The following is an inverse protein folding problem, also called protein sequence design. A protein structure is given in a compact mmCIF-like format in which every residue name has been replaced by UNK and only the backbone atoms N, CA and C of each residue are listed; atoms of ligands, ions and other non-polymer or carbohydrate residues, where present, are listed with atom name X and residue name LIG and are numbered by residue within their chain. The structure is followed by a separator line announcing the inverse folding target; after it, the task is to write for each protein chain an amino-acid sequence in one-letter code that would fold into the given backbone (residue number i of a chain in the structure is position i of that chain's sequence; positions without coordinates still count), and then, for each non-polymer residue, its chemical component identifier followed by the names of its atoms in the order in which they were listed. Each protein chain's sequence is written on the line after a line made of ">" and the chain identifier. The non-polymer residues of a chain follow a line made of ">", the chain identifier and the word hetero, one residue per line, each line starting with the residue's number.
data_IF_789691178289
#
_entry.id   IF_789691178289
#
_cell.length_a   1.000
_cell.length_b   1.000
_cell.length_c   1.000
_cell.angle_alpha   90.00
_cell.angle_beta   90.00
_cell.angle_gamma   90.00
#
_symmetry.space_group_name_H-M   'P 1'
#
loop_
_entity.id
_entity.type
_entity.pdbx_description
1 polymer ?
#
# COMPACT_ATOMS: atom_id res chain seq x y z
N UNK A 1 -23.09 17.75 31.47
CA UNK A 1 -23.95 16.77 31.68
C UNK A 1 -23.66 15.62 30.04
N UNK A 2 -23.04 14.54 30.38
CA UNK A 2 -22.92 13.65 29.40
C UNK A 2 -23.97 12.96 28.59
N UNK A 3 -24.89 13.32 27.47
CA UNK A 3 -26.05 12.05 27.27
C UNK A 3 -25.02 10.67 26.70
N UNK A 4 -25.12 9.80 27.56
CA UNK A 4 -25.01 8.10 27.04
C UNK A 4 -25.72 7.98 25.78
N UNK A 5 -25.47 7.70 24.87
CA UNK A 5 -25.76 7.46 23.95
C UNK A 5 -25.97 5.55 24.48
N UNK A 6 -27.35 5.17 24.89
CA UNK A 6 -27.44 3.91 24.62
C UNK A 6 -27.81 3.13 23.15
N UNK A 7 -27.17 2.26 22.96
CA UNK A 7 -27.11 1.68 21.87
C UNK A 7 -27.89 0.20 22.46
N UNK A 8 -29.00 0.11 22.46
CA UNK A 8 -30.17 -0.77 22.67
C UNK A 8 -31.23 -1.05 21.32
N UNK A 9 -30.08 -1.73 20.32
CA UNK A 9 -31.25 -2.61 19.70
C UNK A 9 -30.51 -3.67 19.00
N UNK A 10 -30.58 -5.48 19.16
CA UNK A 10 -30.35 -6.12 18.38
C UNK A 10 -30.24 -5.72 17.13
N UNK A 11 -29.01 -6.31 16.19
CA UNK A 11 -29.04 -6.28 14.73
C UNK A 11 -29.44 -7.36 14.30
N UNK A 12 -30.24 -8.17 15.00
CA UNK A 12 -31.48 -9.34 14.51
C UNK A 12 -32.76 -8.89 13.62
N UNK A 13 -33.27 -8.71 12.55
CA UNK A 13 -33.97 -7.98 11.74
C UNK A 13 -34.79 -9.74 11.74
N UNK A 14 -36.46 -9.42 12.34
CA UNK A 14 -37.09 -10.56 12.23
C UNK A 14 -37.64 -10.89 10.90
N UNK A 15 -37.68 -12.51 10.42
CA UNK A 15 -38.24 -12.15 9.13
C UNK A 15 -39.70 -11.65 8.44
N UNK A 16 -39.32 -10.85 7.38
CA UNK A 16 -40.49 -10.31 7.09
C UNK A 16 -40.49 -8.30 7.78
N UNK A 17 -39.08 -7.94 8.30
CA UNK A 17 -39.52 -6.72 8.61
C UNK A 17 -38.67 -6.00 7.58
N UNK A 18 -38.90 -4.92 6.68
CA UNK A 18 -37.93 -4.51 6.29
C UNK A 18 -37.49 -3.19 6.81
N UNK A 19 -36.00 -2.86 7.08
CA UNK A 19 -35.42 -1.89 7.52
C UNK A 19 -35.97 -1.15 6.44
N UNK A 20 -36.26 -0.10 6.62
CA UNK A 20 -35.55 1.33 5.86
C UNK A 20 -33.85 1.07 5.57
N UNK A 21 -33.84 1.17 4.47
CA UNK A 21 -32.73 1.17 3.89
C UNK A 21 -31.79 2.15 3.47
N UNK A 22 -30.33 2.45 4.17
CA UNK A 22 -29.71 4.02 3.55
C UNK A 22 -29.70 4.09 2.22
N UNK A 23 -29.29 2.99 1.79
CA UNK A 23 -29.42 2.74 0.56
C UNK A 23 -30.53 3.81 -0.69
N UNK A 24 -29.21 4.15 -1.59
CA UNK A 24 -30.12 5.28 -2.11
C UNK A 24 -30.69 6.61 -1.40
N UNK A 25 -30.61 6.57 -0.24
CA UNK A 25 -30.86 7.89 0.23
C UNK A 25 -29.57 8.64 0.87
N UNK A 26 -30.07 9.96 1.01
CA UNK A 26 -28.48 10.85 0.96
C UNK A 26 -28.50 11.04 2.32
N UNK A 27 -27.56 10.09 3.51
CA UNK A 27 -27.26 10.26 4.28
C UNK A 27 -26.15 11.17 4.82
N UNK A 28 -26.44 12.23 5.73
CA UNK A 28 -24.95 13.51 5.90
C UNK A 28 -24.04 12.79 6.95
N UNK A 29 -22.87 12.92 6.41
CA UNK A 29 -22.04 12.23 7.52
C UNK A 29 -21.71 12.97 8.70
N UNK A 30 -21.65 12.45 9.57
CA UNK A 30 -21.33 13.29 10.93
C UNK A 30 -19.92 14.15 10.86
N UNK A 31 -19.08 14.20 10.22
CA UNK A 31 -17.98 15.00 10.34
C UNK A 31 -17.99 16.54 9.33
N UNK A 32 -19.66 16.71 8.13
CA UNK A 32 -19.60 17.21 6.83
C UNK A 32 -19.60 18.87 7.86
N UNK A 33 -20.80 19.02 8.58
CA UNK A 33 -20.73 20.53 9.12
C UNK A 33 -19.34 21.07 9.98
N UNK A 34 -18.76 20.46 10.50
CA UNK A 34 -17.41 20.96 10.96
C UNK A 34 -16.15 20.96 9.98
N UNK A 35 -16.24 20.31 8.91
CA UNK A 35 -15.45 20.19 7.37
C UNK A 35 -15.88 21.49 7.06
N UNK A 36 -17.40 22.19 6.28
CA UNK A 36 -17.93 23.02 5.73
C UNK A 36 -17.72 24.72 6.60
N UNK A 37 -17.21 24.42 8.12
CA UNK A 37 -17.03 25.51 8.88
C UNK A 37 -15.79 25.44 8.80
N UNK A 38 -14.88 24.88 8.22
CA UNK A 38 -13.08 25.18 8.60
C UNK A 38 -12.32 24.44 9.61
N UNK A 39 -13.10 23.71 10.68
CA UNK A 39 -13.19 23.27 11.48
C UNK A 39 -12.52 21.97 11.76
N UNK A 40 -12.61 21.42 10.74
CA UNK A 40 -11.56 20.15 9.81
C UNK A 40 -10.32 19.90 10.64
N UNK A 41 -10.03 18.81 11.37
CA UNK A 41 -7.96 18.71 11.92
C UNK A 41 -7.41 17.29 11.11
N UNK A 42 -7.02 17.41 10.01
CA UNK A 42 -6.50 16.72 9.44
C UNK A 42 -4.82 16.40 10.26
N UNK A 43 -4.50 15.18 10.15
CA UNK A 43 -3.10 14.89 10.38
C UNK A 43 -2.13 15.47 10.00
N UNK A 44 -1.68 16.30 8.95
CA UNK A 44 -1.28 17.90 8.75
C UNK A 44 -1.13 19.07 9.72
N UNK A 45 -2.63 19.03 10.51
CA UNK A 45 -2.69 20.27 11.35
C UNK A 45 -2.42 19.53 12.55
N UNK A 46 -1.85 18.37 12.77
CA UNK A 46 -1.18 18.21 14.45
C UNK A 46 -0.35 18.74 14.75
N UNK A 47 0.13 20.02 15.25
CA UNK A 47 1.33 20.67 15.17
C UNK A 47 1.54 20.31 17.24
N UNK A 48 3.16 19.20 17.40
CA UNK A 48 3.21 19.27 18.64
C UNK A 48 4.80 19.80 18.73
N UNK A 49 4.81 20.07 20.27
CA UNK A 49 6.33 20.80 20.95
C UNK A 49 7.83 19.99 20.35
N UNK A 50 8.75 20.68 19.54
CA UNK A 50 10.18 19.83 19.26
C UNK A 50 9.34 18.55 18.44
N UNK A 51 8.30 18.77 17.25
CA UNK A 51 8.44 17.67 16.13
C UNK A 51 9.08 18.05 15.34
N UNK A 52 9.71 17.00 15.01
CA UNK A 52 10.48 16.68 13.53
C UNK A 52 10.03 16.20 12.53
N UNK A 53 10.33 16.53 11.22
CA UNK A 53 9.43 16.31 10.11
C UNK A 53 10.32 15.44 8.77
N UNK A 54 9.59 14.42 8.27
CA UNK A 54 10.33 13.22 7.63
C UNK A 54 10.25 13.85 5.99
N UNK A 55 11.14 13.91 5.94
CA UNK A 55 11.47 13.11 3.95
C UNK A 55 11.95 11.76 3.75
N UNK A 56 11.55 11.83 2.43
CA UNK A 56 11.97 10.34 2.20
C UNK A 56 12.91 10.22 0.89
N UNK A 57 13.42 9.74 0.72
CA UNK A 57 14.89 9.51 -0.53
C UNK A 57 14.09 8.49 -1.13
N UNK A 58 13.48 8.73 -2.75
CA UNK A 58 13.10 7.95 -3.30
C UNK A 58 13.60 7.19 -4.82
N UNK A 59 13.52 6.01 -4.62
CA UNK A 59 13.85 5.45 -6.00
C UNK A 59 13.60 5.53 -7.11
N UNK A 60 14.09 6.13 -7.77
CA UNK A 60 13.94 6.77 -9.52
C UNK A 60 13.86 5.35 -10.50
N UNK A 61 14.24 4.15 -9.92
CA UNK A 61 14.28 3.22 -10.61
C UNK A 61 12.98 1.94 -10.26
N UNK A 62 12.80 1.45 -11.06
CA UNK A 62 11.71 0.26 -11.13
C UNK A 62 12.26 -0.76 -10.54
N UNK A 63 13.64 -1.59 -11.09
CA UNK A 63 14.23 -2.39 -10.04
C UNK A 63 16.41 -2.15 -10.11
N UNK A 64 16.35 -2.49 -9.00
CA UNK A 64 17.96 -2.12 -9.04
C UNK A 64 18.26 -2.08 -7.41
N UNK A 65 19.71 -2.96 -7.95
CA UNK A 65 20.56 -3.06 -6.61
C UNK A 65 20.73 -1.71 -6.06
N UNK A 66 20.60 -1.57 -4.34
CA UNK A 66 21.60 -0.44 -3.98
C UNK A 66 22.77 -0.60 -3.34
N UNK A 67 23.67 -0.22 -3.89
CA UNK A 67 25.42 -0.41 -3.75
C UNK A 67 25.86 0.30 -2.56
N UNK A 68 25.42 1.46 -2.27
CA UNK A 68 25.37 2.51 -1.21
C UNK A 68 24.76 3.43 -1.22
N UNK A 69 24.52 4.05 -0.36
CA UNK A 69 23.37 4.91 0.34
C UNK A 69 24.58 5.85 1.47
N UNK A 70 24.29 7.24 0.75
CA UNK A 70 25.74 8.20 1.60
C UNK A 70 24.64 9.25 2.09
N UNK A 71 24.70 9.38 3.42
CA UNK A 71 24.12 10.71 4.04
C UNK A 71 24.60 11.60 4.30
N UNK A 72 25.97 11.57 4.40
CA UNK A 72 27.12 12.20 5.02
C UNK A 72 26.39 13.84 4.65
N UNK A 73 26.68 14.45 3.57
CA UNK A 73 26.35 15.56 3.43
C UNK A 73 24.93 16.41 3.76
N UNK A 74 23.78 15.23 3.84
CA UNK A 74 22.50 15.75 4.29
C UNK A 74 22.82 15.59 6.13
N UNK A 75 23.80 14.73 6.42
CA UNK A 75 23.66 15.18 8.08
C UNK A 75 24.39 16.32 8.44
N UNK A 76 25.27 16.85 7.53
CA UNK A 76 25.80 18.34 7.86
C UNK A 76 25.20 19.05 7.77
N UNK A 77 23.56 19.17 6.80
CA UNK A 77 22.68 20.24 6.91
C UNK A 77 22.61 20.75 8.10
N UNK A 78 22.23 22.06 8.13
CA UNK A 78 21.76 23.19 9.98
C UNK A 78 20.41 22.47 9.86
N UNK A 79 19.99 22.17 10.76
CA UNK A 79 18.05 21.66 11.11
C UNK A 79 17.69 20.39 10.98
N UNK A 80 18.67 19.51 10.51
CA UNK A 80 18.86 17.68 10.67
C UNK A 80 19.07 18.00 11.58
N UNK A 81 18.19 16.99 12.11
CA UNK A 81 18.23 15.98 13.29
C UNK A 81 18.89 14.68 13.00
N UNK A 82 18.78 14.16 12.10
CA UNK A 82 19.03 12.74 11.61
C UNK A 82 18.75 11.94 10.81
N UNK A 83 19.51 10.74 10.31
CA UNK A 83 19.12 10.14 8.71
C UNK A 83 18.41 9.26 9.29
N UNK A 84 17.97 7.91 8.63
CA UNK A 84 17.79 6.45 8.12
C UNK A 84 17.55 6.22 7.05
N UNK A 85 18.50 4.90 6.79
CA UNK A 85 18.52 4.40 5.48
C UNK A 85 18.37 2.69 6.01
N UNK A 86 17.76 2.20 4.50
CA UNK A 86 17.41 0.49 5.02
C UNK A 86 18.58 0.05 5.65
N UNK A 87 19.82 -0.21 5.57
CA UNK A 87 20.63 -1.06 6.25
C UNK A 87 20.33 -1.00 7.58
N UNK A 88 20.04 0.75 8.27
CA UNK A 88 20.31 0.78 10.01
C UNK A 88 18.75 0.30 9.89
N UNK A 89 17.78 0.56 9.38
CA UNK A 89 16.42 -0.07 9.36
C UNK A 89 16.68 -1.34 9.83
N UNK A 90 16.89 -2.60 8.99
CA UNK A 90 16.80 -3.83 9.15
C UNK A 90 17.91 -4.02 10.70
N UNK A 91 18.93 -3.59 10.88
CA UNK A 91 19.48 -3.72 12.32
C UNK A 91 18.40 -3.55 13.34
N UNK A 92 17.66 -2.27 13.22
CA UNK A 92 16.89 -1.51 14.47
C UNK A 92 14.99 -2.73 14.23
N UNK A 93 15.10 -2.95 13.61
CA UNK A 93 13.32 -3.70 13.15
C UNK A 93 13.46 -5.00 12.75
N UNK A 94 12.14 -5.66 12.88
CA UNK A 94 11.71 -6.81 11.90
C UNK A 94 11.10 -6.24 10.84
N UNK A 95 11.18 -7.01 9.94
CA UNK A 95 10.23 -6.76 8.48
C UNK A 95 9.08 -6.85 9.01
N UNK A 96 7.76 -5.99 8.24
CA UNK A 96 6.47 -6.17 8.12
C UNK A 96 6.05 -7.77 8.10
N UNK A 97 4.91 -8.15 9.10
CA UNK A 97 4.25 -9.23 9.04
C UNK A 97 4.09 -9.23 7.84
N UNK A 98 4.05 -10.45 7.70
CA UNK A 98 3.15 -11.35 6.13
C UNK A 98 1.57 -11.92 6.54
N UNK A 99 0.76 -11.37 6.54
CA UNK A 99 -0.47 -12.28 6.35
C UNK A 99 -0.88 -12.78 4.59
N UNK A 100 0.28 -13.63 4.81
CA UNK A 100 0.17 -14.62 3.37
C UNK A 100 1.07 -16.29 3.95
N UNK A 101 0.25 -16.97 2.92
CA UNK A 101 0.23 -18.20 2.68
C UNK A 101 1.87 -18.08 2.32
N UNK A 102 2.88 -19.48 2.55
CA UNK A 102 4.58 -19.40 1.54
C UNK A 102 3.76 -19.16 0.24
N UNK A 103 4.78 -19.33 -0.92
CA UNK A 103 5.81 -18.42 -0.45
C UNK A 103 5.76 -16.95 -0.15
N UNK A 104 4.91 -16.41 -0.21
CA UNK A 104 4.28 -14.75 0.28
C UNK A 104 4.64 -13.92 1.74
N UNK A 105 4.83 -15.54 2.34
CA UNK A 105 5.26 -15.56 4.14
C UNK A 105 6.35 -15.27 4.45
N UNK A 106 7.53 -15.74 3.24
CA UNK A 106 8.66 -15.39 3.66
C UNK A 106 9.39 -13.76 2.75
N UNK A 107 8.02 -12.99 2.74
CA UNK A 107 8.68 -11.67 2.06
C UNK A 107 9.49 -11.10 3.56
N UNK A 108 10.58 -10.12 3.21
CA UNK A 108 10.99 -9.03 3.85
C UNK A 108 10.73 -8.12 3.54
N UNK A 109 10.17 -6.89 3.55
CA UNK A 109 9.59 -6.15 3.61
C UNK A 109 9.56 -5.06 4.66
N UNK A 110 10.52 -4.37 4.99
CA UNK A 110 10.81 -2.97 5.63
C UNK A 110 10.33 -1.63 5.11
N UNK A 111 10.16 -0.65 6.00
CA UNK A 111 9.47 0.92 5.71
C UNK A 111 11.01 1.90 5.00
N UNK A 112 12.01 1.34 4.62
CA UNK A 112 12.79 1.74 3.93
C UNK A 112 13.61 0.14 3.00
N UNK A 113 13.15 0.50 1.56
CA UNK A 113 14.16 -0.55 0.89
C UNK A 113 15.75 -1.01 1.32
N UNK A 114 15.52 -2.45 1.51
CA UNK A 114 17.21 -2.89 1.84
C UNK A 114 17.83 -3.93 0.63
N UNK A 115 18.90 -3.30 0.28
CA UNK A 115 19.57 -3.76 -0.14
C UNK A 115 19.19 -3.82 -1.80
N UNK A 116 17.95 -3.75 -2.19
CA UNK A 116 17.44 -3.65 -3.89
C UNK A 116 16.29 -2.46 -3.70
N UNK A 117 15.94 -1.73 -4.55
CA UNK A 117 14.55 -0.92 -4.99
C UNK A 117 13.92 -1.81 -5.85
N UNK A 118 12.18 -2.26 -5.59
CA UNK A 118 11.64 -3.21 -6.68
C UNK A 118 10.58 -2.18 -7.64
N UNK A 119 10.50 -0.80 -6.98
CA UNK A 119 9.36 -0.57 -7.79
C UNK A 119 9.57 1.17 -7.67
N UNK A 120 9.39 2.03 -8.47
CA UNK A 120 9.61 3.59 -8.68
C UNK A 120 9.13 4.28 -7.51
N UNK A 121 9.21 5.34 -6.68
CA UNK A 121 9.35 5.42 -5.53
C UNK A 121 9.62 4.90 -4.30
N UNK A 122 9.81 3.64 -4.22
CA UNK A 122 10.24 2.98 -3.02
C UNK A 122 11.03 3.80 -2.17
N UNK A 123 10.84 3.99 -0.73
CA UNK A 123 11.81 4.60 -0.08
C UNK A 123 13.07 4.08 0.23
N UNK A 124 14.01 4.75 0.24
CA UNK A 124 15.69 4.65 0.32
C UNK A 124 16.34 5.02 1.46
N UNK A 125 15.79 6.25 1.79
CA UNK A 125 16.30 6.79 3.14
C UNK A 125 15.17 7.91 3.31
N UNK A 126 15.69 8.31 5.17
CA UNK A 126 14.54 8.96 5.60
C UNK A 126 15.60 10.22 6.42
N UNK A 127 15.51 11.22 5.74
CA UNK A 127 15.97 12.69 6.29
C UNK A 127 14.83 13.72 7.66
N UNK A 128 15.46 13.28 8.81
CA UNK A 128 14.50 14.38 9.80
C UNK A 128 14.82 15.72 10.19
N UNK A 129 14.58 16.36 9.88
CA UNK A 129 14.86 17.96 10.29
C UNK A 129 13.49 18.25 10.88
N UNK A 130 14.25 19.83 11.50
CA UNK A 130 13.39 20.70 12.32
C UNK A 130 12.17 21.27 11.37
N UNK A 131 12.44 21.58 10.03
CA UNK A 131 11.30 21.62 9.56
C UNK A 131 11.04 20.95 8.28
N UNK A 132 9.80 21.20 7.58
CA UNK A 132 9.67 19.97 6.35
C UNK A 132 10.57 20.84 5.18
N UNK A 133 10.75 21.55 4.97
CA UNK A 133 11.51 22.44 3.90
C UNK A 133 12.84 21.92 3.93
N UNK A 134 13.45 21.97 5.34
CA UNK A 134 14.81 21.86 6.02
C UNK A 134 14.95 19.70 5.29
N UNK A 135 13.72 19.53 5.74
CA UNK A 135 13.73 17.81 5.80
C UNK A 135 14.12 17.60 4.13
N UNK A 136 13.17 18.43 2.96
CA UNK A 136 13.24 17.87 1.97
C UNK A 136 14.62 18.54 0.90
N UNK A 137 15.15 20.03 1.40
CA UNK A 137 16.68 20.33 1.02
C UNK A 137 17.36 19.30 1.40
N UNK A 138 17.27 18.94 2.69
CA UNK A 138 18.68 17.90 3.16
C UNK A 138 18.63 16.46 2.27
N UNK A 139 17.56 16.00 2.03
CA UNK A 139 17.00 14.67 1.09
C UNK A 139 17.76 14.89 -0.18
N UNK A 140 17.87 15.87 -0.80
CA UNK A 140 18.41 15.87 -2.16
C UNK A 140 20.05 16.17 -2.09
N UNK A 141 20.46 16.16 -0.48
CA UNK A 141 22.07 16.09 -0.76
C UNK A 141 22.52 14.74 -0.43
N UNK A 142 21.01 13.36 -0.61
CA UNK A 142 21.66 11.95 0.04
C UNK A 142 21.81 11.60 -1.68
N UNK A 143 23.15 11.10 -1.50
CA UNK A 143 23.63 10.21 -3.08
C UNK A 143 23.50 8.36 -2.52
N UNK A 144 23.07 8.45 -3.36
CA UNK A 144 22.60 6.73 -3.47
C UNK A 144 23.45 6.15 -4.87
N UNK A 145 23.96 5.48 -4.96
CA UNK A 145 24.43 4.33 -5.86
C UNK A 145 23.77 3.19 -6.14
N UNK A 146 22.67 3.28 -7.45
CA UNK A 146 22.28 2.39 -8.39
C UNK A 146 22.83 1.58 -9.22
N UNK A 147 22.59 -0.27 -9.09
CA UNK A 147 22.94 -1.06 -10.19
C UNK A 147 21.56 -1.38 -10.78
N UNK A 148 20.97 -0.38 -12.41
CA UNK A 148 19.57 -0.95 -12.52
C UNK A 148 19.32 -2.74 -12.83
N UNK A 149 18.74 -3.10 -12.58
CA UNK A 149 17.91 -4.78 -12.82
C UNK A 149 17.02 -4.86 -13.88
N UNK A 150 16.94 -5.96 -14.55
CA UNK A 150 15.74 -5.95 -15.46
C UNK A 150 14.68 -5.76 -14.46
N UNK A 151 13.60 -5.09 -15.62
CA UNK A 151 12.10 -4.86 -15.18
C UNK A 151 11.00 -5.35 -15.40
N UNK A 152 10.33 -6.13 -14.34
CA UNK A 152 8.97 -6.93 -15.14
C UNK A 152 7.89 -5.82 -14.81
N UNK A 153 7.01 -5.52 -15.87
CA UNK A 153 5.71 -4.69 -15.46
C UNK A 153 4.78 -5.83 -16.13
N UNK A 154 4.85 -6.75 -16.22
CA UNK A 154 3.83 -7.95 -16.84
C UNK A 154 3.70 -9.23 -15.67
N UNK A 155 2.55 -9.44 -15.41
CA UNK A 155 3.00 -10.47 -14.40
C UNK A 155 2.66 -12.53 -14.32
N UNK A 156 2.45 -11.90 -15.81
CA UNK A 156 2.52 -13.58 -16.80
C UNK A 156 4.65 -13.73 -16.91
N UNK A 157 4.76 -12.31 -17.36
CA UNK A 157 6.51 -13.01 -17.89
C UNK A 157 7.14 -13.14 -16.36
N UNK A 158 6.48 -12.39 -15.27
CA UNK A 158 7.16 -12.38 -14.26
C UNK A 158 7.08 -14.06 -13.26
N UNK A 159 5.88 -14.58 -14.00
CA UNK A 159 5.61 -15.89 -13.32
C UNK A 159 6.69 -16.86 -14.68
N UNK A 160 7.33 -16.15 -15.78
CA UNK A 160 7.89 -17.60 -16.54
C UNK A 160 9.08 -17.87 -16.00
N UNK A 161 9.54 -19.21 -16.70
CA UNK A 161 10.69 -19.92 -16.22
C UNK A 161 12.00 -18.90 -16.31
N UNK A 162 12.58 -18.93 -15.32
CA UNK A 162 13.73 -17.76 -15.45
C UNK A 162 13.76 -16.15 -15.57
N UNK A 163 12.63 -15.93 -15.11
CA UNK A 163 12.08 -14.75 -15.06
C UNK A 163 12.99 -14.42 -13.67
N UNK A 164 13.81 -12.38 -13.50
CA UNK A 164 13.99 -11.81 -12.61
C UNK A 164 13.40 -12.03 -11.32
N UNK A 165 13.81 -11.86 -10.33
CA UNK A 165 13.55 -12.33 -8.96
C UNK A 165 13.32 -11.03 -8.54
N UNK A 166 12.00 -10.12 -7.97
CA UNK A 166 12.06 -9.10 -7.13
C UNK A 166 12.70 -9.42 -5.49
N UNK A 167 12.08 -10.69 -4.97
CA UNK A 167 12.06 -11.02 -3.79
C UNK A 167 13.56 -12.39 -3.56
N UNK A 168 14.29 -12.30 -3.76
CA UNK A 168 15.55 -13.70 -3.84
C UNK A 168 14.85 -14.13 -3.08
N UNK A 169 14.85 -14.01 -1.71
CA UNK A 169 14.31 -14.34 -0.57
C UNK A 169 13.21 -15.47 -0.57
N UNK A 170 12.35 -15.36 -1.51
CA UNK A 170 11.07 -16.30 -1.98
C UNK A 170 11.30 -17.07 -2.58
N UNK A 171 12.65 -16.57 -3.80
CA UNK A 171 12.62 -17.63 -4.34
C UNK A 171 11.74 -17.81 -5.85
N UNK A 172 11.08 -16.75 -6.09
CA UNK A 172 10.18 -17.15 -6.74
C UNK A 172 9.00 -15.21 -6.92
N UNK A 173 8.47 -15.24 -7.68
CA UNK A 173 7.75 -13.78 -8.15
C UNK A 173 6.28 -14.45 -7.79
N UNK A 174 6.15 -15.48 -7.48
CA UNK A 174 4.68 -15.59 -6.66
C UNK A 174 4.41 -15.62 -5.43
N UNK A 175 3.71 -14.67 -5.29
CA UNK A 175 3.55 -14.20 -3.95
C UNK A 175 2.49 -15.04 -3.11
N UNK A 176 1.26 -15.28 -3.66
CA UNK A 176 0.11 -15.99 -2.85
C UNK A 176 -0.35 -16.71 -4.38
N UNK A 177 -1.09 -18.15 -4.17
CA UNK A 177 -1.71 -18.98 -4.93
C UNK A 177 -2.99 -19.26 -3.91
N UNK A 178 -4.40 -19.32 -4.43
CA UNK A 178 -5.31 -19.42 -3.60
C UNK A 178 -6.75 -20.05 -4.50
N UNK A 179 -7.57 -21.34 -4.56
CA UNK A 179 -8.85 -21.28 -5.23
C UNK A 179 -9.56 -21.11 -3.98
N UNK A 180 -10.56 -20.79 -4.64
CA UNK A 180 -11.77 -20.32 -3.65
C UNK A 180 -13.06 -21.01 -4.31
N UNK A 181 -13.80 -22.13 -4.26
CA UNK A 181 -14.78 -22.81 -4.72
C UNK A 181 -16.03 -22.47 -4.27
N UNK A 182 -17.26 -22.88 -4.90
CA UNK A 182 -18.76 -22.42 -4.61
C UNK A 182 -19.89 -22.70 -5.69
N UNK A 183 -20.36 -24.04 -4.91
CA UNK A 183 -21.34 -24.85 -6.17
C UNK A 183 -20.73 -25.67 -6.63
N UNK A 184 -20.95 -26.28 -7.64
CA UNK A 184 -20.71 -27.15 -8.62
C UNK A 184 -20.25 -26.16 -10.22
N UNK A 185 -19.20 -26.38 -10.57
CA UNK A 185 -18.63 -25.09 -11.69
C UNK A 185 -18.75 -26.29 -12.65
N UNK A 186 -18.08 -27.22 -13.06
CA UNK A 186 -18.33 -28.34 -13.96
C UNK A 186 -19.63 -28.19 -14.16
N UNK A 187 -20.83 -28.59 -13.29
CA UNK A 187 -22.09 -28.30 -13.74
C UNK A 187 -22.77 -27.19 -14.28
N UNK A 188 -22.43 -26.13 -13.78
CA UNK A 188 -22.77 -24.77 -13.98
C UNK A 188 -22.71 -24.12 -15.64
N UNK A 189 -20.92 -24.53 -16.13
CA UNK A 189 -20.34 -24.58 -17.37
C UNK A 189 -20.97 -25.39 -18.13
N UNK A 190 -21.69 -26.37 -18.03
CA UNK A 190 -22.11 -27.72 -18.80
C UNK A 190 -23.59 -27.04 -19.21
N UNK A 191 -24.36 -26.25 -18.27
CA UNK A 191 -26.00 -26.28 -18.24
C UNK A 191 -25.93 -25.05 -18.95
N UNK A 192 -24.65 -24.10 -19.12
CA UNK A 192 -24.75 -22.22 -19.41
C UNK A 192 -24.95 -21.99 -21.36
N UNK A 193 -25.82 -21.63 -21.23
CA UNK A 193 -26.07 -21.53 -22.68
C UNK A 193 -25.15 -20.55 -23.97
N UNK A 194 -24.34 -19.95 -23.04
CA UNK A 194 -23.36 -19.12 -23.15
C UNK A 194 -21.91 -19.23 -22.58
N UNK A 195 -20.55 -19.24 -22.68
CA UNK A 195 -19.72 -18.93 -22.17
C UNK A 195 -19.09 -17.73 -22.76
N UNK A 196 -18.64 -16.89 -22.08
CA UNK A 196 -17.88 -15.76 -22.33
C UNK A 196 -16.87 -16.06 -21.70
N UNK A 197 -15.27 -16.29 -22.40
CA UNK A 197 -13.83 -16.41 -21.88
C UNK A 197 -13.40 -15.08 -22.24
N UNK A 198 -13.35 -13.92 -20.86
CA UNK A 198 -12.50 -12.69 -20.79
C UNK A 198 -10.93 -13.04 -20.47
N UNK A 199 -10.04 -12.71 -21.39
CA UNK A 199 -8.36 -12.45 -20.42
C UNK A 199 -8.30 -11.35 -20.62
N UNK A 200 -8.97 -10.61 -19.48
CA UNK A 200 -8.22 -9.06 -18.88
C UNK A 200 -7.42 -9.09 -17.86
N UNK A 201 -6.08 -8.56 -17.93
CA UNK A 201 -5.12 -8.58 -16.53
C UNK A 201 -5.10 -7.06 -16.45
N UNK A 202 -6.64 -6.44 -15.84
CA UNK A 202 -6.87 -4.98 -15.71
C UNK A 202 -7.14 -4.80 -13.83
N UNK A 203 -6.70 -3.61 -13.34
CA UNK A 203 -7.08 -3.42 -12.20
C UNK A 203 -8.58 -3.68 -11.70
N UNK A 204 -8.98 -4.44 -11.59
CA UNK A 204 -10.29 -4.80 -11.29
C UNK A 204 -11.15 -4.16 -10.42
N UNK A 205 -10.83 -2.92 -10.38
CA UNK A 205 -11.41 -1.67 -9.23
C UNK A 205 -12.07 -0.72 -10.24
N UNK A 206 -11.88 -0.48 -11.53
CA UNK A 206 -12.89 0.28 -12.32
C UNK A 206 -13.70 -0.65 -13.17
N UNK A 207 -13.62 -1.62 -13.81
CA UNK A 207 -14.36 -1.59 -14.35
C UNK A 207 -15.70 -3.12 -14.08
N UNK A 208 -15.71 -3.85 -12.97
CA UNK A 208 -16.49 -4.33 -12.27
C UNK A 208 -17.96 -4.08 -12.44
N UNK A 209 -17.97 -2.32 -12.69
CA UNK A 209 -18.87 -1.57 -12.92
C UNK A 209 -20.03 -1.30 -14.23
N UNK A 210 -18.82 -1.33 -14.87
CA UNK A 210 -19.29 -1.77 -16.50
C UNK A 210 -19.65 -3.22 -16.70
N UNK A 211 -19.09 -4.28 -16.46
CA UNK A 211 -19.74 -5.31 -16.34
C UNK A 211 -21.08 -5.80 -16.07
N UNK A 212 -21.34 -5.20 -14.97
CA UNK A 212 -22.37 -5.11 -14.14
C UNK A 212 -23.80 -4.23 -14.86
N UNK A 213 -23.39 -3.14 -15.75
CA UNK A 213 -24.56 -2.58 -16.32
C UNK A 213 -24.89 -3.15 -17.83
N UNK A 214 -23.90 -4.41 -18.59
CA UNK A 214 -23.68 -5.07 -19.51
C UNK A 214 -24.72 -6.01 -19.20
N UNK A 215 -24.95 -6.84 -18.15
CA UNK A 215 -25.97 -7.81 -17.76
C UNK A 215 -27.20 -7.18 -16.98
N UNK A 216 -27.74 -6.22 -17.62
CA UNK A 216 -29.35 -6.06 -17.15
C UNK A 216 -29.70 -4.92 -18.63
#
# INVERSE_FOLDING_TARGET
>A
MTETVRHTQPLVVAPGETRPGFAGTNVPRKEDKRLVQGEGVFFDDVKRHNMGYVHFVRSPYAHAKIRSVDVSKALEHPGVLGTLTGDEVALLTDPFFQISSPPGAHLKDFCLAVGKARFVGEAVAAVVATTRETARDASELVEVDYEPLPVLTDAREALAEGAPLLHDEAGTNLTWEGVYEWGDLDQAFAEADRVLKISELQHLRRETRNLLELFQ
#
